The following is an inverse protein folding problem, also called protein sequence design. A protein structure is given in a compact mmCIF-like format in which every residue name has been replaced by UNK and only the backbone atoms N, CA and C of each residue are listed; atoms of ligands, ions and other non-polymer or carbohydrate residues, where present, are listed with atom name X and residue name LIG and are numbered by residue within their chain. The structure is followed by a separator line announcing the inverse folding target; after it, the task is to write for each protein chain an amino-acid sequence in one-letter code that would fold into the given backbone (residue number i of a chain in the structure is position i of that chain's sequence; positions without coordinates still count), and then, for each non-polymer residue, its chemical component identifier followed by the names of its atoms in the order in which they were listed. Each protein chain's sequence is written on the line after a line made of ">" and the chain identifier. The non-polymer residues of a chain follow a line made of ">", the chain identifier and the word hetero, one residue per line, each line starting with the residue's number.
data_IF_126711433395
#
_entry.id   IF_126711433395
#
_cell.length_a   1.000
_cell.length_b   1.000
_cell.length_c   1.000
_cell.angle_alpha   90.00
_cell.angle_beta   90.00
_cell.angle_gamma   90.00
#
_symmetry.space_group_name_H-M   'P 1'
#
loop_
_entity.id
_entity.type
_entity.pdbx_description
1 polymer ?
#
# COMPACT_ATOMS: atom_id res chain seq x y z
N UNK A 1 -2.35 -4.54 2.10
CA UNK A 1 -0.91 -3.77 2.74
C UNK A 1 -0.10 -3.81 3.69
N UNK A 2 -0.98 -4.51 5.08
CA UNK A 2 0.23 -4.58 6.32
C UNK A 2 0.12 -6.21 6.60
N UNK A 3 -0.38 -7.14 5.78
CA UNK A 3 0.11 -8.57 6.66
C UNK A 3 1.32 -8.83 6.15
N UNK A 4 1.60 -8.06 4.79
CA UNK A 4 3.53 -8.44 4.75
C UNK A 4 4.45 -7.24 5.56
N UNK A 5 3.98 -6.55 6.36
CA UNK A 5 4.69 -5.43 7.41
C UNK A 5 4.96 -6.42 8.01
N UNK A 6 4.01 -8.10 8.19
CA UNK A 6 4.61 -8.38 9.79
C UNK A 6 5.73 -9.78 9.50
N UNK A 7 5.96 -9.58 7.98
CA UNK A 7 6.53 -10.64 7.45
C UNK A 7 7.60 -9.65 6.60
N UNK A 8 7.82 -8.71 6.40
CA UNK A 8 9.10 -8.13 6.05
C UNK A 8 9.51 -6.95 7.22
N UNK A 9 10.83 -7.03 7.10
CA UNK A 9 11.96 -5.81 7.89
C UNK A 9 11.49 -4.77 7.12
N UNK A 10 10.80 -3.32 7.86
CA UNK A 10 11.06 -1.80 6.91
C UNK A 10 12.77 -1.75 7.45
N UNK A 11 13.11 -2.30 6.56
CA UNK A 11 14.78 -1.51 6.69
C UNK A 11 14.83 -0.23 6.05
N UNK A 12 14.21 0.66 6.16
CA UNK A 12 14.87 1.81 4.85
C UNK A 12 15.78 2.54 5.23
N UNK A 13 16.94 2.07 4.85
CA UNK A 13 18.38 2.66 4.64
C UNK A 13 18.28 3.67 3.01
N UNK A 14 17.82 5.44 3.56
CA UNK A 14 17.62 6.38 2.54
C UNK A 14 19.12 7.01 2.57
N UNK A 15 19.59 6.80 1.76
CA UNK A 15 20.61 7.77 1.63
C UNK A 15 21.61 8.59 2.84
N UNK A 16 21.79 7.43 3.59
CA UNK A 16 22.65 7.62 4.98
C UNK A 16 24.42 7.73 3.96
N UNK A 17 24.51 9.29 4.01
CA UNK A 17 25.77 9.84 3.99
C UNK A 17 26.04 9.87 5.83
N UNK A 18 27.38 8.49 5.71
CA UNK A 18 27.90 8.79 6.93
C UNK A 18 29.18 9.20 6.82
N UNK A 19 29.79 10.52 7.31
CA UNK A 19 30.79 11.12 6.75
C UNK A 19 31.79 11.32 8.13
N UNK A 20 32.75 10.83 8.74
CA UNK A 20 33.58 11.07 9.34
C UNK A 20 34.67 11.92 8.96
N UNK A 21 34.85 12.79 10.03
CA UNK A 21 36.15 13.40 9.80
C UNK A 21 37.16 12.93 10.37
N UNK A 22 38.05 12.76 9.94
CA UNK A 22 39.34 11.42 10.40
C UNK A 22 40.04 12.70 10.71
N UNK A 23 40.59 12.77 12.02
CA UNK A 23 41.47 14.01 12.27
C UNK A 23 42.85 13.31 12.37
N UNK A 24 43.92 14.19 11.66
CA UNK A 24 45.53 14.01 11.26
C UNK A 24 45.96 14.48 11.84
N UNK A 25 45.67 14.76 13.38
CA UNK A 25 46.52 14.99 14.62
C UNK A 25 45.55 15.09 15.81
N UNK A 26 45.96 14.98 17.08
CA UNK A 26 45.46 15.22 18.56
C UNK A 26 44.54 16.07 18.67
N UNK A 27 45.28 16.99 18.06
CA UNK A 27 45.06 19.17 18.41
C UNK A 27 44.21 19.46 17.71
N UNK A 28 43.28 18.63 16.46
CA UNK A 28 42.44 19.50 15.52
C UNK A 28 41.02 18.52 16.14
N UNK A 29 40.91 17.40 17.10
CA UNK A 29 40.06 16.82 17.66
C UNK A 29 38.70 18.09 18.35
N UNK A 30 39.76 18.79 18.79
CA UNK A 30 39.24 19.56 20.12
C UNK A 30 38.64 21.21 18.85
N UNK A 31 38.94 21.05 18.06
CA UNK A 31 38.73 22.05 16.62
C UNK A 31 37.57 22.04 16.22
N UNK A 32 37.01 21.03 16.00
CA UNK A 32 35.71 20.30 15.23
C UNK A 32 34.93 20.41 16.03
N UNK A 33 34.12 21.14 15.60
CA UNK A 33 32.39 21.35 16.58
C UNK A 33 31.29 20.51 15.97
N UNK A 34 31.41 19.97 14.74
CA UNK A 34 30.48 18.72 13.99
C UNK A 34 31.41 17.53 13.41
N UNK A 35 31.63 16.45 14.35
CA UNK A 35 32.28 15.26 14.49
C UNK A 35 31.86 14.44 13.24
N UNK A 36 30.56 14.36 13.05
CA UNK A 36 29.53 13.63 11.97
C UNK A 36 28.52 14.23 11.62
N UNK A 37 28.24 14.25 10.43
CA UNK A 37 27.27 14.56 9.78
C UNK A 37 25.97 13.08 9.15
N UNK A 38 24.96 13.17 9.68
CA UNK A 38 23.87 11.92 9.17
C UNK A 38 22.93 13.00 8.33
N UNK A 39 22.79 12.81 7.09
CA UNK A 39 21.51 12.80 6.27
C UNK A 39 21.09 11.77 6.11
N UNK A 40 19.47 11.56 5.90
CA UNK A 40 19.19 10.58 5.60
C UNK A 40 17.38 10.72 5.20
N UNK A 41 16.60 10.28 4.24
CA UNK A 41 15.29 10.35 4.22
C UNK A 41 14.92 9.69 5.05
N UNK A 42 13.99 10.49 6.50
CA UNK A 42 13.69 9.85 7.61
C UNK A 42 11.98 9.26 7.24
N UNK A 43 11.85 8.13 6.39
CA UNK A 43 10.86 7.49 6.45
C UNK A 43 10.25 6.84 7.57
N UNK A 44 8.97 7.29 8.73
CA UNK A 44 8.87 6.98 9.63
C UNK A 44 8.00 5.40 9.05
N UNK A 45 8.45 4.34 10.03
CA UNK A 45 7.91 2.80 10.37
C UNK A 45 6.37 2.92 9.94
N UNK A 46 5.87 2.24 8.92
CA UNK A 46 4.26 2.28 9.27
C UNK A 46 4.29 1.58 10.33
N UNK A 47 2.89 2.11 11.17
CA UNK A 47 3.32 1.04 12.33
C UNK A 47 1.65 -0.07 12.10
N UNK A 48 2.39 -1.12 12.40
CA UNK A 48 1.65 -2.39 12.08
C UNK A 48 0.44 -2.10 13.42
N UNK A 49 -0.71 -1.90 12.67
CA UNK A 49 -2.15 -1.93 13.88
C UNK A 49 -2.63 -3.05 14.35
N UNK A 50 -2.75 -3.04 15.79
CA UNK A 50 -3.37 -4.20 16.59
C UNK A 50 -4.29 -5.56 15.81
N UNK A 51 -4.85 -4.63 14.63
CA UNK A 51 -6.25 -6.08 13.70
C UNK A 51 -5.47 -6.46 12.86
N UNK A 52 -3.72 -6.03 11.87
CA UNK A 52 -3.21 -6.62 11.19
C UNK A 52 -2.81 -7.69 11.78
N UNK A 53 -1.74 -7.30 13.55
CA UNK A 53 -0.88 -8.33 13.95
C UNK A 53 -2.06 -9.53 14.23
N UNK A 54 -3.29 -9.14 14.84
CA UNK A 54 -3.57 -10.72 15.13
C UNK A 54 -4.25 -11.25 14.15
N UNK A 55 -5.15 -10.45 13.14
CA UNK A 55 -5.42 -11.50 12.25
C UNK A 55 -4.23 -12.19 10.94
N UNK A 56 -3.11 -11.52 11.57
CA UNK A 56 -1.97 -12.19 11.08
C UNK A 56 -1.92 -13.64 11.32
N UNK A 57 -1.71 -13.11 13.17
CA UNK A 57 -1.83 -14.83 13.67
C UNK A 57 -2.30 -15.57 13.91
N UNK A 58 -3.84 -15.17 13.80
CA UNK A 58 -5.30 -16.24 13.24
C UNK A 58 -4.87 -17.62 12.11
N UNK A 59 -4.19 -16.30 10.77
CA UNK A 59 -4.19 -16.98 9.66
C UNK A 59 -3.05 -17.85 10.25
N UNK A 60 -1.87 -17.08 10.07
CA UNK A 60 -0.78 -18.39 10.46
C UNK A 60 -0.95 -19.59 11.50
N UNK A 61 -2.10 -19.93 11.86
CA UNK A 61 -2.52 -21.29 12.47
C UNK A 61 -2.74 -21.95 11.98
N UNK A 62 -3.63 -21.63 11.01
CA UNK A 62 -4.30 -22.83 9.90
C UNK A 62 -3.06 -22.55 8.04
N UNK A 63 -2.56 -21.57 8.26
CA UNK A 63 -1.45 -21.59 7.10
C UNK A 63 -0.08 -21.53 7.43
N UNK A 64 1.16 -21.58 6.30
CA UNK A 64 2.32 -21.64 6.83
C UNK A 64 2.19 -19.88 6.60
N UNK A 65 1.58 -18.90 6.06
CA UNK A 65 1.57 -17.72 5.05
C UNK A 65 2.58 -17.76 3.85
N UNK A 66 2.46 -16.21 3.69
CA UNK A 66 3.02 -16.45 1.95
C UNK A 66 4.62 -15.92 2.21
N UNK A 67 5.76 -17.36 2.94
CA UNK A 67 6.73 -16.95 3.75
C UNK A 67 8.07 -17.00 2.18
N UNK A 68 7.16 -17.61 0.93
CA UNK A 68 8.08 -17.14 -0.48
C UNK A 68 8.03 -16.15 -0.74
N UNK A 69 6.66 -15.60 -1.04
CA UNK A 69 6.51 -14.30 -1.75
C UNK A 69 6.87 -12.68 -0.68
N UNK A 70 7.20 -13.11 0.77
CA UNK A 70 7.52 -12.26 1.40
C UNK A 70 9.08 -12.58 1.52
N UNK A 71 9.74 -13.17 1.29
CA UNK A 71 11.11 -13.50 1.51
C UNK A 71 11.40 -12.64 -0.04
N UNK A 72 10.68 -13.31 -1.47
CA UNK A 72 11.64 -12.25 -2.50
C UNK A 72 10.89 -10.99 -2.34
N UNK A 73 9.95 -10.41 -1.91
CA UNK A 73 9.35 -9.48 -1.85
C UNK A 73 10.64 -8.26 -0.85
N UNK A 74 10.87 -9.05 0.21
CA UNK A 74 11.68 -8.10 1.05
C UNK A 74 13.22 -8.01 0.40
N UNK A 75 13.88 -9.11 -0.20
CA UNK A 75 14.95 -8.88 -1.08
C UNK A 75 14.77 -7.82 -2.27
N UNK A 76 13.67 -7.62 -2.88
CA UNK A 76 13.97 -7.04 -3.90
C UNK A 76 13.42 -5.50 -3.32
N UNK A 77 12.81 -5.66 -2.26
CA UNK A 77 12.64 -3.93 -1.62
C UNK A 77 14.03 -3.30 -1.46
N UNK A 78 14.70 -4.26 -0.31
CA UNK A 78 16.19 -4.05 0.32
C UNK A 78 16.84 -3.62 -1.27
N UNK A 79 17.04 -4.35 -2.46
CA UNK A 79 17.85 -3.81 -3.61
C UNK A 79 17.55 -2.72 -4.27
N UNK A 80 16.04 -2.44 -3.88
CA UNK A 80 15.88 -1.26 -4.63
C UNK A 80 15.68 0.10 -3.84
N UNK A 81 15.98 0.00 -2.23
CA UNK A 81 16.62 0.39 -1.42
C UNK A 81 18.09 1.08 -1.40
N UNK A 82 18.39 0.30 -2.25
CA UNK A 82 20.09 -0.16 -2.40
C UNK A 82 20.37 0.65 -3.75
N UNK A 83 19.41 1.27 -4.19
CA UNK A 83 20.03 1.58 -5.82
C UNK A 83 20.30 0.26 -6.39
N UNK A 84 20.10 -1.10 -6.29
CA UNK A 84 20.51 -1.97 -6.85
C UNK A 84 19.75 -2.40 -7.52
N UNK A 85 18.86 -2.10 -8.78
CA UNK A 85 17.93 -2.22 -9.58
C UNK A 85 17.61 -3.26 -10.61
N UNK A 86 18.81 -3.98 -10.59
CA UNK A 86 19.06 -5.00 -11.97
C UNK A 86 18.54 -6.21 -10.50
N UNK A 87 19.15 -6.06 -8.89
CA UNK A 87 18.70 -7.52 -8.24
C UNK A 87 17.47 -7.34 -8.08
N UNK A 88 16.68 -6.18 -7.38
CA UNK A 88 15.39 -5.73 -7.59
C UNK A 88 14.72 -6.05 -8.52
N UNK A 89 14.68 -6.27 -10.13
CA UNK A 89 14.07 -6.90 -10.76
C UNK A 89 14.31 -8.41 -11.16
N UNK A 90 15.63 -8.87 -10.55
CA UNK A 90 15.15 -10.09 -10.44
C UNK A 90 14.66 -10.91 -9.08
N UNK A 91 14.91 -10.24 -8.27
CA UNK A 91 14.39 -11.03 -7.25
C UNK A 91 12.59 -10.98 -7.14
N UNK A 92 12.04 -9.67 -8.06
CA UNK A 92 10.58 -9.65 -8.16
C UNK A 92 10.19 -10.95 -9.36
N UNK A 93 11.04 -10.68 -10.68
CA UNK A 93 10.63 -11.74 -11.69
C UNK A 93 10.87 -12.86 -11.18
N UNK A 94 12.00 -12.91 -10.47
CA UNK A 94 11.63 -14.77 -9.66
C UNK A 94 10.40 -14.99 -8.39
N UNK A 95 10.05 -14.30 -8.43
CA UNK A 95 8.62 -13.89 -7.70
C UNK A 95 7.46 -14.70 -8.87
N UNK A 96 7.18 -13.90 -9.99
CA UNK A 96 6.57 -14.11 -11.14
C UNK A 96 6.60 -15.42 -11.37
N UNK A 97 7.96 -15.95 -11.61
CA UNK A 97 8.45 -16.92 -12.39
C UNK A 97 7.56 -18.00 -11.74
N UNK A 98 8.05 -18.41 -10.44
CA UNK A 98 7.72 -19.39 -9.68
C UNK A 98 6.12 -19.61 -9.37
N UNK A 99 5.11 -18.42 -9.44
CA UNK A 99 4.09 -18.44 -9.28
C UNK A 99 2.98 -18.56 -10.53
N UNK A 100 3.54 -17.78 -11.46
CA UNK A 100 2.39 -17.90 -12.58
C UNK A 100 3.28 -18.79 -13.83
N UNK A 101 5.06 -18.77 -13.70
CA UNK A 101 5.45 -19.67 -14.76
C UNK A 101 5.32 -20.70 -15.20
N UNK A 102 4.82 -21.89 -14.41
CA UNK A 102 3.85 -22.63 -14.67
C UNK A 102 5.29 -23.69 -14.79
N UNK A 103 6.44 -23.58 -13.98
CA UNK A 103 7.57 -24.85 -14.23
C UNK A 103 8.26 -24.28 -15.77
N UNK A 104 8.00 -23.75 -16.39
CA UNK A 104 8.65 -23.21 -17.70
C UNK A 104 9.35 -21.85 -17.69
N UNK A 105 10.41 -22.15 -17.87
CA UNK A 105 12.16 -21.23 -17.62
C UNK A 105 11.99 -20.68 -19.27
N UNK A 106 12.37 -21.47 -20.25
CA UNK A 106 12.44 -20.72 -21.68
C UNK A 106 11.29 -20.05 -22.47
N UNK A 107 12.17 -18.82 -22.92
CA UNK A 107 11.51 -17.95 -23.39
C UNK A 107 9.81 -17.20 -23.95
N UNK A 108 9.89 -18.27 -25.09
CA UNK A 108 8.48 -18.48 -26.07
C UNK A 108 7.40 -19.29 -25.01
N UNK A 109 7.93 -20.41 -24.21
CA UNK A 109 7.19 -21.24 -23.19
C UNK A 109 6.64 -19.93 -22.11
N UNK A 110 7.51 -19.54 -21.19
CA UNK A 110 7.15 -18.52 -20.13
C UNK A 110 5.80 -16.94 -20.60
N UNK A 111 5.75 -16.95 -21.59
CA UNK A 111 5.33 -15.76 -22.70
C UNK A 111 4.22 -16.60 -22.45
N UNK A 112 4.12 -17.43 -23.26
CA UNK A 112 2.56 -18.31 -23.45
C UNK A 112 2.21 -18.50 -22.22
N UNK A 113 2.50 -18.89 -21.05
CA UNK A 113 2.14 -19.22 -20.37
C UNK A 113 1.36 -17.74 -19.10
N UNK A 114 2.06 -17.24 -19.20
CA UNK A 114 2.22 -15.71 -18.38
C UNK A 114 0.64 -15.07 -18.90
N UNK A 115 0.75 -15.09 -20.48
CA UNK A 115 -0.01 -14.57 -20.86
C UNK A 115 -1.43 -14.89 -21.00
N UNK A 116 -1.31 -16.85 -20.89
CA UNK A 116 -2.77 -17.42 -20.96
C UNK A 116 -3.58 -17.24 -19.61
N UNK A 117 -2.36 -16.78 -18.68
CA UNK A 117 -2.63 -16.95 -17.37
C UNK A 117 -3.63 -14.96 -17.14
N UNK A 118 -5.25 -15.25 -16.67
CA UNK A 118 -6.06 -14.31 -16.59
C UNK A 118 -5.80 -12.97 -15.58
N UNK A 119 -5.53 -13.81 -14.61
CA UNK A 119 -5.44 -13.17 -12.98
C UNK A 119 -4.35 -12.67 -13.41
N UNK A 120 -3.17 -13.05 -13.91
CA UNK A 120 -1.37 -12.81 -13.83
C UNK A 120 -2.12 -11.18 -15.01
N UNK A 121 -2.83 -11.08 -15.78
CA UNK A 121 -2.53 -10.16 -16.42
C UNK A 121 -2.77 -9.16 -16.09
N UNK A 122 -4.10 -9.09 -15.07
CA UNK A 122 -4.96 -8.48 -14.62
C UNK A 122 -3.73 -7.60 -13.22
N UNK A 123 -2.78 -8.28 -12.58
CA UNK A 123 -1.71 -7.75 -11.61
C UNK A 123 -1.42 -6.59 -12.72
N UNK A 124 -0.55 -7.54 -13.78
CA UNK A 124 0.47 -6.51 -14.76
C UNK A 124 -0.25 -5.00 -15.29
N UNK A 125 -1.65 -5.54 -15.36
CA UNK A 125 -2.55 -4.21 -15.87
C UNK A 125 -3.09 -3.19 -14.93
N UNK A 126 -3.12 -3.61 -13.49
CA UNK A 126 -3.38 -2.83 -12.59
C UNK A 126 -1.66 -2.22 -11.84
N UNK A 127 -1.04 -2.69 -11.91
CA UNK A 127 1.10 -2.43 -11.68
C UNK A 127 1.20 -1.22 -12.74
N UNK A 128 0.68 -1.41 -14.12
CA UNK A 128 1.03 -0.52 -15.21
C UNK A 128 0.29 0.49 -14.80
N UNK A 129 -1.27 0.34 -14.50
CA UNK A 129 -2.15 1.95 -14.47
C UNK A 129 -1.37 3.07 -13.03
N UNK A 130 -0.57 2.00 -12.05
CA UNK A 130 -0.50 2.46 -11.02
C UNK A 130 0.92 3.02 -11.28
N UNK A 131 2.19 2.61 -12.21
CA UNK A 131 3.57 3.22 -12.62
C UNK A 131 3.05 4.57 -13.49
N UNK A 132 1.70 4.88 -13.86
CA UNK A 132 1.78 6.08 -14.57
C UNK A 132 1.33 7.59 -13.62
N UNK A 133 0.60 7.16 -12.12
CA UNK A 133 1.07 8.01 -11.12
C UNK A 133 2.19 8.60 -10.88
N UNK A 134 3.24 7.87 -11.42
CA UNK A 134 4.92 8.10 -10.84
C UNK A 134 5.55 9.23 -11.40
N UNK A 135 5.86 10.52 -11.00
CA UNK A 135 6.68 11.18 -11.82
C UNK A 135 8.18 10.46 -12.42
N UNK A 136 7.78 10.65 -13.80
CA UNK A 136 9.01 10.44 -15.19
C UNK A 136 10.31 10.99 -14.83
N UNK A 137 10.37 12.66 -14.78
CA UNK A 137 11.52 13.25 -14.62
C UNK A 137 12.49 12.60 -12.70
N UNK A 138 11.77 11.38 -12.14
CA UNK A 138 12.46 11.02 -10.95
C UNK A 138 13.01 9.72 -11.55
N UNK A 139 12.22 9.16 -12.43
CA UNK A 139 12.73 7.73 -12.51
C UNK A 139 13.03 7.40 -13.86
N UNK A 140 14.49 6.95 -14.09
CA UNK A 140 15.06 6.65 -15.52
C UNK A 140 14.50 5.82 -16.02
N UNK A 141 14.45 6.00 -16.82
CA UNK A 141 13.53 4.91 -18.65
C UNK A 141 12.18 4.60 -18.28
N UNK A 142 11.50 5.78 -17.30
CA UNK A 142 10.35 5.44 -16.99
C UNK A 142 9.35 5.92 -18.62
N UNK A 143 9.62 6.90 -19.16
CA UNK A 143 8.98 7.53 -20.46
C UNK A 143 9.09 6.61 -21.79
N UNK A 144 10.06 5.77 -21.84
CA UNK A 144 10.63 4.86 -22.36
C UNK A 144 9.44 3.69 -22.32
N UNK A 145 9.52 3.22 -20.71
CA UNK A 145 8.53 1.83 -20.36
C UNK A 145 7.00 2.00 -20.61
N UNK A 146 6.57 3.66 -20.02
CA UNK A 146 5.44 4.03 -20.28
C UNK A 146 5.23 4.06 -22.13
N UNK A 147 5.91 4.61 -23.12
CA UNK A 147 5.64 4.54 -24.31
C UNK A 147 5.62 3.03 -25.10
N UNK A 148 6.04 1.86 -24.28
CA UNK A 148 5.69 0.45 -24.91
C UNK A 148 4.04 0.57 -24.96
N UNK A 149 3.53 1.05 -24.60
CA UNK A 149 1.77 1.04 -24.90
C UNK A 149 1.49 0.40 -26.92
N UNK A 150 0.99 -0.96 -26.51
CA UNK A 150 0.49 -1.73 -27.80
C UNK A 150 -0.65 -2.93 -27.08
N UNK A 151 -0.35 -3.07 -25.42
CA UNK A 151 -1.44 -4.05 -24.67
C UNK A 151 -0.57 -4.62 -23.53
N UNK A 152 -1.63 -5.16 -22.45
CA UNK A 152 -1.23 -6.03 -21.63
C UNK A 152 0.06 -7.29 -22.44
N UNK A 153 0.12 -7.85 -23.22
CA UNK A 153 0.70 -9.09 -23.55
C UNK A 153 1.71 -8.20 -24.09
N UNK A 154 2.45 -6.98 -24.77
CA UNK A 154 3.41 -6.19 -24.78
C UNK A 154 4.28 -5.75 -23.28
N UNK A 155 3.56 -5.84 -22.53
CA UNK A 155 4.12 -5.49 -21.25
C UNK A 155 4.80 -6.76 -20.71
N UNK A 156 3.92 -7.83 -20.54
CA UNK A 156 4.78 -9.70 -20.31
C UNK A 156 5.81 -9.65 -20.76
N UNK A 157 5.62 -9.15 -22.59
CA UNK A 157 6.64 -9.89 -23.51
C UNK A 157 7.91 -8.92 -23.19
N UNK A 158 8.07 -7.24 -22.67
CA UNK A 158 8.94 -6.50 -22.52
C UNK A 158 9.62 -7.45 -20.91
N UNK A 159 8.61 -7.73 -20.03
CA UNK A 159 9.39 -8.55 -18.89
C UNK A 159 9.85 -9.23 -19.08
N UNK A 160 9.81 -10.81 -19.73
CA UNK A 160 10.11 -11.75 -19.92
C UNK A 160 11.52 -11.53 -20.68
N UNK A 161 11.74 -10.62 -21.98
CA UNK A 161 12.86 -9.95 -22.94
C UNK A 161 14.33 -9.45 -22.03
N UNK A 162 13.75 -8.81 -20.89
CA UNK A 162 14.52 -8.10 -20.08
C UNK A 162 15.24 -9.30 -19.09
N UNK A 163 14.05 -9.79 -18.26
CA UNK A 163 14.87 -11.09 -17.46
C UNK A 163 15.71 -12.54 -18.75
N UNK A 164 15.38 -12.21 -20.14
CA UNK A 164 16.57 -12.80 -20.44
C UNK A 164 18.10 -11.74 -20.82
N UNK A 165 17.84 -10.77 -20.58
CA UNK A 165 18.75 -10.01 -20.16
C UNK A 165 19.62 -10.05 -19.07
N UNK A 166 18.92 -9.39 -18.20
CA UNK A 166 19.37 -9.32 -16.94
C UNK A 166 19.93 -10.40 -15.94
N UNK A 167 19.08 -12.00 -16.69
CA UNK A 167 19.20 -13.23 -15.36
C UNK A 167 20.60 -13.73 -16.16
N UNK A 168 21.14 -13.53 -17.98
CA UNK A 168 21.76 -14.61 -18.33
C UNK A 168 22.35 -13.58 -18.57
N UNK A 169 23.59 -12.65 -18.13
CA UNK A 169 25.08 -12.31 -18.72
C UNK A 169 25.47 -12.40 -19.27
N UNK A 170 26.07 -12.27 -21.13
CA UNK A 170 26.80 -12.96 -22.07
C UNK A 170 27.80 -10.83 -21.90
N UNK A 171 29.03 -11.14 -21.24
CA UNK A 171 29.55 -9.94 -21.30
C UNK A 171 30.21 -10.05 -22.92
N UNK A 172 30.11 -10.81 -23.57
CA UNK A 172 30.36 -10.80 -25.49
C UNK A 172 29.11 -10.61 -26.44
N UNK A 173 27.71 -10.73 -25.81
CA UNK A 173 26.73 -9.83 -26.18
C UNK A 173 26.42 -8.36 -26.64
N UNK A 174 26.32 -7.75 -27.73
CA UNK A 174 25.68 -6.48 -27.77
C UNK A 174 24.47 -6.56 -26.68
N UNK A 175 24.50 -5.55 -26.26
CA UNK A 175 23.34 -5.00 -24.89
C UNK A 175 23.55 -5.87 -23.46
N UNK A 176 24.47 -6.38 -23.23
CA UNK A 176 24.88 -6.97 -22.13
C UNK A 176 24.75 -5.75 -20.88
N UNK A 177 23.94 -6.30 -20.18
CA UNK A 177 24.03 -5.24 -18.85
C UNK A 177 25.20 -5.31 -18.46
N UNK A 178 25.60 -4.14 -17.48
CA UNK A 178 26.86 -4.00 -16.61
C UNK A 178 26.16 -3.99 -15.09
N UNK A 179 27.21 -4.23 -14.08
CA UNK A 179 26.97 -3.68 -12.78
C UNK A 179 27.18 -2.55 -12.58
N UNK A 180 27.65 -1.60 -13.10
CA UNK A 180 27.67 0.01 -13.03
C UNK A 180 26.63 0.50 -13.55
N UNK A 181 25.76 -0.18 -14.35
CA UNK A 181 24.79 0.85 -15.43
C UNK A 181 23.77 0.51 -14.42
N UNK A 182 23.34 0.04 -13.29
CA UNK A 182 21.82 0.10 -12.57
C UNK A 182 20.78 0.86 -12.49
N UNK A 183 20.99 2.10 -13.29
CA UNK A 183 19.94 3.42 -13.35
C UNK A 183 19.19 2.75 -14.94
N UNK A 184 20.00 1.98 -15.42
CA UNK A 184 18.97 1.84 -17.27
C UNK A 184 17.82 0.66 -16.32
N UNK A 185 17.83 0.32 -15.33
CA UNK A 185 17.23 -0.77 -14.71
C UNK A 185 15.56 0.00 -13.97
N UNK A 186 16.09 0.89 -13.67
CA UNK A 186 15.23 1.58 -12.75
C UNK A 186 13.64 1.57 -12.71
N UNK A 187 12.99 1.86 -13.79
CA UNK A 187 11.94 2.02 -14.35
C UNK A 187 11.19 0.47 -14.29
N UNK A 188 12.00 -0.70 -15.22
CA UNK A 188 11.37 -2.01 -14.44
C UNK A 188 11.23 -2.40 -13.77
N UNK A 189 12.62 -2.45 -13.14
CA UNK A 189 12.74 -2.66 -11.41
C UNK A 189 11.41 -2.24 -10.75
N UNK A 190 11.09 -1.05 -10.71
CA UNK A 190 9.53 -0.13 -9.99
C UNK A 190 8.59 -0.77 -10.44
N UNK A 191 8.60 -1.05 -12.07
CA UNK A 191 7.21 -1.46 -12.67
C UNK A 191 7.27 -3.42 -11.96
N UNK A 192 8.49 -4.17 -11.79
CA UNK A 192 7.80 -5.46 -11.32
C UNK A 192 8.02 -5.92 -10.01
N UNK A 193 8.42 -4.60 -9.36
CA UNK A 193 7.92 -4.50 -8.05
C UNK A 193 6.30 -4.01 -7.47
N UNK A 194 6.03 -3.49 -8.68
CA UNK A 194 4.37 -3.12 -8.18
C UNK A 194 3.96 -4.47 -8.83
N UNK A 195 3.77 -5.29 -9.93
CA UNK A 195 3.77 -6.87 -9.87
C UNK A 195 3.55 -7.37 -8.69
N UNK A 196 4.94 -7.52 -8.26
CA UNK A 196 5.12 -8.17 -7.06
C UNK A 196 3.94 -8.13 -6.08
N UNK A 197 3.77 -6.20 -5.95
CA UNK A 197 2.94 -6.09 -4.82
C UNK A 197 1.51 -6.70 -4.99
N UNK A 198 1.24 -6.79 -6.28
CA UNK A 198 0.21 -7.09 -6.42
C UNK A 198 0.12 -8.73 -6.17
N UNK A 199 0.94 -9.45 -6.76
CA UNK A 199 0.79 -11.04 -5.79
C UNK A 199 0.54 -10.92 -4.81
N UNK A 200 1.32 -10.12 -4.05
CA UNK A 200 1.42 -10.19 -2.56
C UNK A 200 0.39 -9.76 -1.89
N UNK A 201 -0.46 -8.96 -1.89
CA UNK A 201 -1.81 -8.60 -2.22
C UNK A 201 -2.52 -9.63 -2.15
N UNK A 202 -2.62 -10.27 -3.11
CA UNK A 202 -3.53 -11.42 -2.96
C UNK A 202 -2.80 -12.53 -1.98
N UNK A 203 -1.88 -12.69 -2.08
CA UNK A 203 -1.82 -13.75 -0.78
C UNK A 203 -1.54 -13.05 0.52
N UNK A 204 -1.66 -11.93 0.81
CA UNK A 204 -2.32 -11.77 1.92
C UNK A 204 -4.16 -11.49 1.94
N UNK A 205 -4.56 -11.99 1.18
CA UNK A 205 -6.40 -12.08 1.29
C UNK A 205 -6.54 -12.61 2.37
N UNK A 206 -6.05 -13.73 2.21
CA UNK A 206 -6.76 -14.37 3.63
C UNK A 206 -7.22 -14.34 4.80
N UNK A 207 -6.06 -13.13 5.19
CA UNK A 207 -6.43 -12.75 6.75
C UNK A 207 -7.19 -11.72 6.76
N UNK A 208 -8.14 -11.38 5.94
CA UNK A 208 -9.17 -10.68 5.41
C UNK A 208 -10.32 -11.31 5.22
N UNK A 209 -10.56 -12.82 5.55
CA UNK A 209 -11.60 -13.21 5.60
C UNK A 209 -12.67 -13.03 7.05
N UNK A 210 -13.93 -13.04 6.68
CA UNK A 210 -14.89 -12.77 7.74
C UNK A 210 -14.76 -13.45 8.53
N UNK A 211 -14.24 -14.81 8.44
CA UNK A 211 -14.09 -15.85 9.71
C UNK A 211 -13.45 -14.94 11.13
N UNK A 212 -11.80 -14.23 10.27
CA UNK A 212 -11.11 -14.24 10.93
C UNK A 212 -10.76 -12.66 11.82
N UNK A 213 -11.94 -11.82 11.06
CA UNK A 213 -12.78 -10.39 11.33
C UNK A 213 -13.21 -10.90 12.36
N UNK A 214 -14.33 -12.07 12.56
CA UNK A 214 -15.28 -12.04 13.51
C UNK A 214 -14.11 -12.99 15.20
N UNK A 215 -13.31 -13.54 15.06
CA UNK A 215 -12.22 -14.17 15.98
C UNK A 215 -11.72 -12.73 16.21
N UNK A 216 -10.97 -11.96 15.45
CA UNK A 216 -10.67 -10.76 15.98
C UNK A 216 -11.10 -10.19 16.91
N UNK A 217 -12.76 -10.12 16.48
CA UNK A 217 -13.47 -9.08 17.48
C UNK A 217 -14.17 -9.78 18.82
N UNK A 218 -14.16 -10.72 18.87
CA UNK A 218 -14.30 -11.89 19.95
C UNK A 218 -13.40 -11.84 20.68
N UNK A 219 -11.68 -11.95 20.10
CA UNK A 219 -10.80 -11.90 20.97
C UNK A 219 -10.50 -10.42 21.82
N UNK A 220 -10.67 -9.57 20.58
CA UNK A 220 -10.72 -7.81 21.54
C UNK A 220 -11.37 -7.88 22.84
N UNK A 221 -12.85 -8.11 22.23
CA UNK A 221 -13.67 -8.54 23.95
C UNK A 221 -13.40 -9.15 24.97
N UNK A 222 -12.86 -9.98 24.16
CA UNK A 222 -12.23 -10.79 25.67
C UNK A 222 -11.25 -10.17 26.59
N UNK A 223 -10.52 -9.64 25.71
CA UNK A 223 -9.17 -8.71 26.60
C UNK A 223 -9.27 -7.53 26.51
N UNK A 224 -10.42 -6.80 26.68
CA UNK A 224 -11.13 -5.37 26.73
C UNK A 224 -10.50 -4.14 25.77
N UNK A 225 -10.02 -4.61 24.95
CA UNK A 225 -9.59 -4.04 23.61
C UNK A 225 -10.53 -3.76 22.60
N UNK A 226 -11.38 -3.14 22.94
CA UNK A 226 -12.41 -2.75 22.84
C UNK A 226 -12.75 -0.84 22.71
N UNK A 227 -13.31 -0.27 21.67
CA UNK A 227 -13.11 1.20 21.61
C UNK A 227 -15.11 0.93 21.18
N UNK A 228 -15.75 1.83 22.21
CA UNK A 228 -17.51 1.98 21.41
C UNK A 228 -17.49 2.75 21.36
N UNK A 229 -17.88 2.98 19.64
CA UNK A 229 -18.40 4.45 19.33
C UNK A 229 -20.14 4.77 19.36
N UNK A 230 -20.23 5.63 19.71
CA UNK A 230 -21.80 6.36 19.84
C UNK A 230 -22.07 7.20 19.13
N UNK A 231 -22.37 7.09 17.80
CA UNK A 231 -23.11 7.95 17.05
C UNK A 231 -24.30 8.50 16.90
N UNK A 232 -24.46 9.73 17.45
CA UNK A 232 -25.36 10.68 17.48
C UNK A 232 -26.11 11.57 16.26
N UNK A 233 -26.95 11.03 15.53
CA UNK A 233 -27.55 11.42 14.58
C UNK A 233 -28.94 12.30 14.56
N UNK A 234 -29.30 12.97 13.35
CA UNK A 234 -30.29 14.55 13.10
C UNK A 234 -30.69 13.39 11.84
N UNK A 235 -32.07 13.91 11.77
CA UNK A 235 -32.33 13.28 10.52
C UNK A 235 -33.95 13.98 9.98
N UNK A 236 -34.35 14.11 8.75
CA UNK A 236 -35.81 14.51 8.49
C UNK A 236 -35.77 12.96 7.51
N UNK A 237 -37.28 12.97 7.62
CA UNK A 237 -38.06 12.13 6.44
C UNK A 237 -38.58 12.99 5.57
N UNK A 238 -38.73 11.70 4.24
CA UNK A 238 -39.34 12.46 3.01
C UNK A 238 -40.32 13.32 3.47
N UNK A 239 -40.34 14.91 2.99
CA UNK A 239 -41.68 15.44 3.16
C UNK A 239 -41.96 15.99 4.78
N UNK A 240 -41.07 15.60 5.41
CA UNK A 240 -41.23 15.63 6.71
C UNK A 240 -40.82 17.22 6.85
N UNK A 241 -41.07 17.92 8.24
CA UNK A 241 -40.43 19.44 8.09
C UNK A 241 -39.48 18.92 10.11
N UNK A 242 -40.19 17.88 10.25
CA UNK A 242 -39.72 17.80 11.73
C UNK A 242 -38.70 16.88 11.71
N UNK A 243 -37.64 17.06 12.98
CA UNK A 243 -35.93 16.52 13.04
C UNK A 243 -36.33 15.49 13.82
N UNK A 244 -35.77 14.51 13.37
CA UNK A 244 -35.98 13.01 13.87
C UNK A 244 -34.00 12.72 14.47
N UNK A 245 -34.38 12.49 15.97
CA UNK A 245 -32.98 11.91 16.47
C UNK A 245 -32.58 10.99 16.73
N UNK A 246 -31.43 10.37 16.36
CA UNK A 246 -31.12 8.84 16.46
C UNK A 246 -29.44 8.26 16.89
N UNK A 247 -29.67 7.46 17.68
CA UNK A 247 -28.27 6.88 17.73
C UNK A 247 -27.64 5.52 16.86
N UNK A 248 -26.26 5.11 16.44
CA UNK A 248 -26.19 4.13 16.35
C UNK A 248 -24.34 3.81 17.21
N UNK A 249 -24.34 2.62 17.47
CA UNK A 249 -23.64 2.03 18.33
C UNK A 249 -22.80 0.91 17.57
N UNK A 250 -21.49 1.05 17.30
CA UNK A 250 -20.19 0.79 16.40
C UNK A 250 -18.95 0.41 17.66
N UNK A 251 -19.30 -0.86 17.52
CA UNK A 251 -18.20 -1.67 18.75
C UNK A 251 -16.98 -1.81 17.41
N UNK A 252 -16.08 -1.22 17.66
CA UNK A 252 -14.55 -1.35 17.08
C UNK A 252 -13.44 -1.87 18.09
N UNK A 253 -12.41 -3.36 17.15
CA UNK A 253 -11.04 -3.61 17.84
C UNK A 253 -9.92 -2.66 17.93
N UNK A 254 -9.97 -2.04 19.30
CA UNK A 254 -8.64 -1.83 19.34
C UNK A 254 -8.48 -0.83 21.17
N UNK A 255 -7.66 0.19 21.34
CA UNK A 255 -7.40 0.78 23.02
C UNK A 255 -7.63 1.85 22.71
N UNK A 256 -7.48 2.29 22.18
CA UNK A 256 -7.64 4.05 21.42
C UNK A 256 -8.27 4.33 20.28
N UNK A 257 -8.74 5.24 19.64
CA UNK A 257 -9.60 6.23 18.51
C UNK A 257 -8.33 5.95 17.75
N UNK A 258 -8.30 5.78 16.39
CA UNK A 258 -6.97 5.94 15.28
C UNK A 258 -8.24 6.62 14.41
N UNK A 259 -7.17 7.62 13.19
CA UNK A 259 -7.83 8.14 12.14
C UNK A 259 -8.23 6.92 10.87
N UNK A 260 -7.38 6.01 10.84
CA UNK A 260 -8.60 4.87 10.09
C UNK A 260 -9.57 3.98 10.87
N UNK A 261 -9.64 4.23 11.73
CA UNK A 261 -10.92 3.49 12.80
C UNK A 261 -11.88 4.41 12.71
N UNK A 262 -12.06 5.56 12.77
CA UNK A 262 -12.67 6.47 12.40
C UNK A 262 -13.26 6.70 10.79
N UNK A 263 -12.35 6.62 9.88
CA UNK A 263 -12.97 6.31 8.40
C UNK A 263 -13.60 5.69 8.41
N UNK A 264 -13.47 4.51 8.90
CA UNK A 264 -14.37 3.23 8.85
C UNK A 264 -15.37 3.35 9.59
N UNK A 265 -15.53 3.73 10.84
CA UNK A 265 -16.46 4.28 11.69
C UNK A 265 -17.44 4.90 11.00
N UNK A 266 -17.11 6.33 9.87
CA UNK A 266 -17.87 7.18 9.20
C UNK A 266 -18.77 6.56 7.54
N UNK A 267 -17.71 5.50 7.49
CA UNK A 267 -18.46 4.33 6.07
C UNK A 267 -19.57 3.74 6.93
N UNK A 268 -19.51 3.27 7.56
CA UNK A 268 -20.12 2.04 8.51
C UNK A 268 -21.59 2.80 8.73
N UNK A 269 -21.44 4.31 9.54
CA UNK A 269 -22.48 5.18 9.30
C UNK A 269 -23.52 5.64 8.20
N UNK A 270 -22.78 6.19 7.36
CA UNK A 270 -22.76 6.68 6.27
C UNK A 270 -23.88 5.40 5.21
N UNK A 271 -23.08 4.00 5.01
CA UNK A 271 -24.06 2.98 4.93
C UNK A 271 -25.25 2.89 5.50
N UNK A 272 -25.46 2.66 6.80
CA UNK A 272 -26.03 2.13 7.66
C UNK A 272 -27.54 3.45 7.46
N UNK A 273 -27.06 4.62 7.77
CA UNK A 273 -28.50 5.89 7.35
C UNK A 273 -29.18 5.27 5.87
N UNK A 274 -27.59 5.25 5.10
CA UNK A 274 -28.41 5.30 3.09
C UNK A 274 -29.40 3.64 3.01
N UNK A 275 -29.53 2.79 3.80
CA UNK A 275 -30.04 1.54 4.19
C UNK A 275 -31.14 1.65 5.21
N UNK A 276 -31.46 2.99 6.02
CA UNK A 276 -32.04 2.42 7.39
C UNK A 276 -33.12 3.96 6.90
N UNK A 277 -32.71 4.59 6.29
CA UNK A 277 -33.25 6.19 6.02
C UNK A 277 -33.33 6.68 4.38
N UNK A 278 -33.64 5.48 3.43
CA UNK A 278 -33.55 5.88 2.00
C UNK A 278 -34.16 7.27 1.90
N UNK A 279 -34.08 7.91 1.02
CA UNK A 279 -34.64 8.90 0.77
C UNK A 279 -34.63 10.26 1.50
N UNK A 280 -34.21 9.87 3.37
CA UNK A 280 -34.47 11.03 4.44
C UNK A 280 -32.78 11.92 4.24
N UNK A 281 -33.01 13.17 4.64
CA UNK A 281 -31.92 14.61 4.84
C UNK A 281 -31.36 14.24 5.92
N UNK A 282 -30.03 13.76 5.50
CA UNK A 282 -29.14 13.58 7.08
C UNK A 282 -28.80 15.43 7.11
N UNK A 283 -28.75 15.83 8.85
CA UNK A 283 -29.00 17.19 8.69
C UNK A 283 -27.34 17.02 9.62
N UNK A 284 -27.19 16.18 10.73
CA UNK A 284 -26.18 16.67 11.30
C UNK A 284 -25.52 15.31 12.04
N UNK A 285 -24.61 14.50 12.17
CA UNK A 285 -24.00 13.64 12.92
C UNK A 285 -22.75 13.78 13.76
N UNK A 286 -22.77 13.47 15.32
CA UNK A 286 -21.91 13.31 16.15
C UNK A 286 -21.16 12.16 16.43
N UNK A 287 -20.33 11.90 16.55
CA UNK A 287 -19.75 10.23 17.04
C UNK A 287 -18.48 11.07 18.43
N UNK A 288 -18.81 10.27 19.39
CA UNK A 288 -18.13 10.18 20.76
C UNK A 288 -17.37 8.53 20.61
N UNK A 289 -16.80 8.60 21.90
CA UNK A 289 -16.26 7.23 22.35
C UNK A 289 -16.94 6.96 23.56
N UNK A 290 -17.52 6.36 23.71
CA UNK A 290 -18.33 6.09 24.70
C UNK A 290 -17.70 5.22 25.97
N UNK A 291 -17.29 5.88 27.26
CA UNK A 291 -16.71 6.20 28.50
C UNK A 291 -15.64 7.17 28.41
N UNK A 292 -14.80 7.39 27.31
CA UNK A 292 -14.13 8.90 27.46
C UNK A 292 -14.86 10.09 27.00
N UNK A 293 -16.21 10.07 26.54
CA UNK A 293 -16.69 11.39 26.05
C UNK A 293 -15.53 11.78 24.95
N UNK A 294 -14.47 11.28 24.40
CA UNK A 294 -13.51 11.80 23.33
C UNK A 294 -14.29 12.18 22.22
N UNK A 295 -14.42 13.41 21.51
CA UNK A 295 -14.80 13.61 19.87
C UNK A 295 -14.12 13.43 18.95
N UNK A 296 -14.83 12.49 18.40
CA UNK A 296 -13.93 11.56 17.15
C UNK A 296 -14.57 12.19 15.76
N UNK A 297 -15.81 12.63 15.40
CA UNK A 297 -16.13 13.39 14.12
C UNK A 297 -17.42 14.37 14.41
N UNK A 298 -18.00 15.27 13.69
CA UNK A 298 -18.91 15.80 13.67
C UNK A 298 -18.77 16.22 12.25
N UNK A 299 -20.48 15.98 11.50
CA UNK A 299 -20.41 15.94 10.18
C UNK A 299 -21.80 17.28 9.89
N UNK A 300 -22.08 18.09 9.42
CA UNK A 300 -22.95 19.17 9.13
C UNK A 300 -23.15 19.11 7.70
N UNK A 301 -24.69 18.75 7.40
CA UNK A 301 -24.78 19.09 6.01
C UNK A 301 -25.81 20.08 6.06
N UNK A 302 -25.33 20.73 4.74
CA UNK A 302 -26.56 22.38 4.46
C UNK A 302 -26.80 22.00 3.25
N UNK A 303 -27.95 22.08 3.11
CA UNK A 303 -28.88 22.08 1.55
C UNK A 303 -28.78 23.47 1.60
N UNK A 304 -27.65 24.15 0.59
CA UNK A 304 -27.88 25.77 0.29
C UNK A 304 -28.60 25.84 -0.94
N UNK A 305 -29.62 26.94 0.23
CA UNK A 305 -30.46 27.95 -0.62
C UNK A 305 -31.03 28.41 -1.78
N UNK A 306 -31.82 28.78 -2.56
CA UNK A 306 -31.75 29.54 -3.74
C UNK A 306 -30.54 30.61 -4.29
N UNK A 307 -29.54 30.38 -4.73
CA UNK A 307 -28.86 31.28 -5.61
C UNK A 307 -29.74 32.37 -6.95
N UNK A 308 -29.82 33.41 -5.47
CA UNK A 308 -30.61 34.28 -6.10
C UNK A 308 -29.31 35.06 -7.30
N UNK A 309 -29.46 35.11 -8.41
CA UNK A 309 -28.83 35.55 -9.04
C UNK A 309 -29.14 37.24 -8.74
N UNK A 310 -28.03 38.30 -8.76
CA UNK A 310 -28.21 39.40 -8.70
C UNK A 310 -28.62 39.76 -9.93
N UNK A 311 -30.27 40.16 -9.82
CA UNK A 311 -30.41 41.51 -11.06
C UNK A 311 -29.52 42.35 -11.75
N UNK A 312 -28.96 42.43 -12.51
CA UNK A 312 -27.83 43.79 -12.84
C UNK A 312 -29.15 44.34 -12.58
N UNK A 313 -28.77 46.07 -12.11
CA UNK A 313 -29.55 47.04 -12.95
C UNK A 313 -28.94 47.57 -13.71
N UNK A 314 -29.57 48.06 -15.06
CA UNK A 314 -29.22 48.77 -16.11
C UNK A 314 -29.68 50.16 -15.43
#
# INVERSE_FOLDING_TARGET
>A
MAFLSCYFDVALEMDEVEAFYEVETPEEDGKIEVKSFKSGRHVPKLPILFDLLSRAIFCAEGTSGPRFEATLVSSARHAMGEKRYIDSFRYNFLLIEALYGGGHFKTVALKNVLKADVEFRNMVQQAFEHLKSFDVARINNLSELLSLQDSVDGLIEHLVEQRGIYFHNNVRRKGAWRPERQQEAHALALFSALVAQEISQKAASPMFSKELVGRHMESANKVGAKVVYQIDFDYKGVGEGVLRSSHLIVDMPGTKPTPAAVFEVTKMFIKYFEENVPMGSLERAACVVQGTGEKVFEMTFSMGGNVVMPVGSE
#
